data_IF_453232309411
#
_entry.id   IF_453232309411
#
_cell.length_a   1.000
_cell.length_b   1.000
_cell.length_c   1.000
_cell.angle_alpha   90.00
_cell.angle_beta   90.00
_cell.angle_gamma   90.00
#
_symmetry.space_group_name_H-M   'P 1'
#
loop_
_entity.id
_entity.type
_entity.pdbx_description
1 polymer ?
#
# COMPACT_ATOMS: atom_id res chain seq x y z
N UNK A 1 -1.74 5.68 19.37
CA UNK A 1 -2.44 5.85 18.33
C UNK A 1 -2.43 6.36 17.42
N UNK A 2 -2.82 5.24 16.16
CA UNK A 2 -2.54 4.94 14.94
C UNK A 2 -2.69 6.73 14.61
N UNK A 3 -1.77 7.18 13.43
CA UNK A 3 -2.48 8.67 13.18
C UNK A 3 -1.74 8.44 11.29
N UNK A 4 -1.58 6.99 10.92
CA UNK A 4 -0.84 6.60 10.23
C UNK A 4 -1.74 5.52 9.09
N UNK A 5 -1.71 4.99 8.18
CA UNK A 5 -2.26 4.41 7.36
C UNK A 5 -1.43 3.76 6.05
N UNK A 6 -1.28 2.91 5.76
CA UNK A 6 -0.57 2.61 4.45
C UNK A 6 -0.79 1.98 3.49
N UNK A 7 -1.10 2.00 2.43
CA UNK A 7 -2.28 1.81 1.08
C UNK A 7 -1.10 0.65 0.35
N UNK A 8 -1.96 0.16 0.11
CA UNK A 8 -1.80 -1.04 -0.72
C UNK A 8 -1.41 -0.88 -2.46
N UNK A 9 -1.22 -1.58 -3.44
CA UNK A 9 -0.82 -1.48 -4.94
C UNK A 9 -2.06 -0.75 -5.46
N UNK A 10 -3.27 -1.78 -4.88
CA UNK A 10 -4.24 -1.56 -5.72
C UNK A 10 -5.11 -0.48 -5.08
N UNK A 11 -5.43 -0.43 -3.90
CA UNK A 11 -6.05 0.67 -2.55
C UNK A 11 -5.16 2.20 -3.66
N UNK A 12 -3.65 2.33 -3.77
CA UNK A 12 -2.95 3.43 -4.86
C UNK A 12 -3.91 3.36 -6.18
N UNK A 13 -4.14 2.40 -6.53
CA UNK A 13 -4.35 2.83 -7.84
C UNK A 13 -5.87 3.09 -8.16
N UNK A 14 -6.90 2.33 -7.18
CA UNK A 14 -7.73 2.90 -7.73
C UNK A 14 -8.34 4.30 -7.00
N UNK A 15 -7.17 4.94 -6.10
CA UNK A 15 -7.23 6.17 -5.53
C UNK A 15 -6.76 6.78 -6.68
N UNK A 16 -5.94 6.45 -7.25
CA UNK A 16 -5.44 7.38 -8.46
C UNK A 16 -6.39 7.80 -9.67
N UNK A 17 -7.05 6.59 -10.02
CA UNK A 17 -8.11 6.56 -11.25
C UNK A 17 -9.28 7.22 -10.75
N UNK A 18 -9.81 7.22 -9.33
CA UNK A 18 -10.81 7.66 -9.04
C UNK A 18 -12.14 6.56 -9.10
N UNK A 19 -11.77 5.37 -8.74
CA UNK A 19 -12.68 4.27 -8.65
C UNK A 19 -13.05 4.06 -6.99
N UNK A 20 -13.35 5.05 -6.95
CA UNK A 20 -13.84 5.43 -5.32
C UNK A 20 -15.41 3.89 -4.88
N UNK A 21 -15.82 3.17 -5.66
CA UNK A 21 -17.12 2.46 -5.79
C UNK A 21 -16.05 1.06 -5.40
N UNK A 22 -15.05 0.89 -6.11
CA UNK A 22 -14.32 -0.22 -5.54
C UNK A 22 -13.88 -0.41 -4.30
N UNK A 23 -13.78 1.21 -3.59
CA UNK A 23 -12.85 1.27 -2.23
C UNK A 23 -14.04 0.71 -1.66
N UNK A 24 -13.84 -0.29 -0.05
CA UNK A 24 -14.58 -0.56 0.76
C UNK A 24 -15.08 0.48 1.85
N UNK A 25 -16.49 0.58 2.53
CA UNK A 25 -16.75 1.59 3.17
C UNK A 25 -15.51 2.24 4.47
N UNK A 26 -15.10 1.19 5.02
CA UNK A 26 -14.04 1.49 6.15
C UNK A 26 -12.29 1.87 5.67
N UNK A 27 -12.56 1.21 4.39
CA UNK A 27 -11.07 2.34 3.67
C UNK A 27 -11.43 3.21 3.79
N UNK A 28 -12.39 3.73 2.82
CA UNK A 28 -12.63 5.65 2.43
C UNK A 28 -12.68 6.39 4.08
N UNK A 29 -13.31 5.22 5.04
CA UNK A 29 -13.42 6.66 5.96
C UNK A 29 -12.10 6.62 6.37
N UNK A 30 -10.40 5.23 6.57
CA UNK A 30 -9.81 5.61 7.23
C UNK A 30 -8.54 6.50 6.00
N UNK A 31 -8.93 6.27 4.26
CA UNK A 31 -8.17 7.65 3.86
C UNK A 31 -8.76 9.16 4.13
N UNK A 32 -9.50 9.16 4.59
CA UNK A 32 -10.24 10.48 4.89
C UNK A 32 -9.55 11.00 6.16
N UNK A 33 -9.37 9.73 7.26
CA UNK A 33 -9.06 10.01 8.39
C UNK A 33 -6.83 10.16 8.70
N UNK A 34 -7.18 8.77 8.25
CA UNK A 34 -5.35 9.14 8.65
C UNK A 34 -4.53 9.84 7.72
N UNK A 35 -3.23 10.02 8.21
CA UNK A 35 -2.00 10.39 7.17
C UNK A 35 -1.94 9.47 6.36
N UNK A 36 -1.49 9.49 5.31
CA UNK A 36 -1.89 8.14 4.06
C UNK A 36 -0.20 8.04 3.67
N UNK A 37 0.24 7.01 3.66
CA UNK A 37 1.86 6.46 3.10
C UNK A 37 1.71 5.04 2.30
N UNK A 38 2.64 5.07 1.63
CA UNK A 38 2.73 3.89 0.70
C UNK A 38 4.93 3.47 0.95
N UNK A 39 4.65 2.11 0.82
CA UNK A 39 6.14 1.24 0.72
C UNK A 39 6.44 1.72 -0.89
N UNK A 40 7.79 2.44 -0.56
CA UNK A 40 8.39 2.38 -2.05
C UNK A 40 8.41 1.24 -3.01
N UNK A 41 8.01 -0.29 -2.75
CA UNK A 41 7.65 -1.55 -3.60
C UNK A 41 6.36 -1.09 -4.56
N UNK A 42 5.22 0.39 -3.57
CA UNK A 42 4.31 0.09 -4.43
C UNK A 42 4.45 0.59 -5.94
N UNK A 43 5.42 0.98 -6.08
CA UNK A 43 6.07 1.92 -7.03
C UNK A 43 6.78 0.80 -8.08
N UNK A 44 7.44 0.35 -7.46
CA UNK A 44 8.10 -1.21 -8.46
C UNK A 44 6.88 -1.95 -9.04
N UNK A 45 6.39 -2.31 -7.73
CA UNK A 45 4.79 -2.97 -8.13
C UNK A 45 3.83 -3.04 -9.58
N UNK A 46 3.81 -0.94 -9.48
CA UNK A 46 3.21 0.04 -10.37
C UNK A 46 3.66 -0.37 -11.72
N UNK A 47 5.23 0.16 -11.65
CA UNK A 47 5.82 -0.50 -13.07
C UNK A 47 5.94 -1.99 -13.74
N UNK A 48 5.96 -2.92 -12.82
CA UNK A 48 5.52 -4.29 -13.30
C UNK A 48 4.29 -4.13 -14.02
N UNK A 49 2.96 -3.54 -13.47
CA UNK A 49 1.71 -3.93 -13.67
C UNK A 49 1.82 -3.31 -15.29
N UNK A 50 2.11 -1.99 -15.76
CA UNK A 50 2.53 -1.10 -16.69
C UNK A 50 3.00 -1.89 -17.75
N UNK A 51 4.09 -2.75 -17.34
CA UNK A 51 4.98 -3.74 -18.28
C UNK A 51 4.14 -4.75 -19.09
N UNK A 52 3.18 -5.02 -18.08
CA UNK A 52 2.44 -6.27 -18.14
C UNK A 52 1.02 -5.75 -18.89
N UNK A 53 0.84 -4.53 -19.15
CA UNK A 53 -0.55 -4.40 -19.45
C UNK A 53 -1.56 -4.03 -18.80
N UNK A 54 -1.19 -4.20 -17.21
CA UNK A 54 -2.57 -4.26 -16.78
C UNK A 54 -2.99 -2.56 -16.08
N UNK A 55 -1.91 -1.68 -16.01
CA UNK A 55 -2.07 -0.40 -16.23
C UNK A 55 -1.26 0.87 -17.36
N UNK A 56 -2.22 1.75 -17.57
CA UNK A 56 -1.80 2.32 -18.74
C UNK A 56 -0.68 3.64 -18.74
N UNK A 57 -0.43 4.42 -16.94
CA UNK A 57 0.01 5.21 -16.80
C UNK A 57 1.10 4.84 -15.96
N UNK A 58 2.56 5.97 -15.72
CA UNK A 58 3.63 5.64 -15.54
C UNK A 58 3.71 5.61 -13.69
N UNK A 59 4.30 4.94 -12.95
CA UNK A 59 4.66 4.93 -11.54
C UNK A 59 4.84 6.85 -11.17
N UNK A 60 5.61 7.25 -11.72
CA UNK A 60 6.47 8.67 -11.21
C UNK A 60 5.01 9.53 -11.15
N UNK A 61 4.12 9.51 -12.84
CA UNK A 61 3.11 10.67 -12.77
C UNK A 61 1.94 10.21 -11.63
N UNK A 62 1.83 8.77 -11.53
CA UNK A 62 0.39 8.39 -10.16
C UNK A 62 1.28 8.82 -8.70
N UNK A 63 2.32 8.56 -8.94
CA UNK A 63 2.91 8.97 -7.03
C UNK A 63 3.03 10.65 -7.27
N UNK A 64 2.97 11.28 -8.08
CA UNK A 64 3.04 12.79 -8.06
C UNK A 64 1.69 13.24 -7.76
N UNK A 65 0.61 12.89 -8.70
CA UNK A 65 -0.79 12.91 -8.54
C UNK A 65 -1.22 12.62 -7.27
N UNK A 66 -0.84 11.28 -6.14
CA UNK A 66 -1.01 10.88 -4.96
C UNK A 66 -0.73 11.89 -4.21
N UNK A 67 0.75 12.30 -3.43
CA UNK A 67 1.16 13.01 -3.41
C UNK A 67 0.57 14.66 -3.07
N UNK A 68 0.18 15.29 -4.58
CA UNK A 68 -0.77 16.59 -4.43
C UNK A 68 -2.03 16.34 -4.33
N UNK A 69 -2.90 15.35 -4.32
CA UNK A 69 -4.06 15.09 -4.30
C UNK A 69 -4.98 14.74 -2.61
N UNK A 70 -3.82 13.53 -2.14
CA UNK A 70 -4.01 13.34 -1.06
C UNK A 70 -2.89 12.95 0.05
N UNK A 71 -1.98 13.95 -0.82
CA UNK A 71 -1.18 14.15 0.70
C UNK A 71 -0.25 12.53 1.19
N UNK A 72 -0.27 11.81 0.20
CA UNK A 72 0.35 10.62 0.14
C UNK A 72 2.44 10.58 -0.04
N UNK A 73 2.63 10.44 1.41
CA UNK A 73 4.06 10.05 0.97
C UNK A 73 4.76 9.00 1.10
N UNK A 74 5.84 8.67 0.85
CA UNK A 74 6.24 7.40 0.90
C UNK A 74 7.02 6.79 1.95
N UNK A 75 7.30 5.51 2.86
CA UNK A 75 8.09 4.87 3.56
C UNK A 75 9.53 5.67 3.11
N UNK A 76 9.95 5.53 4.39
CA UNK A 76 11.51 5.46 4.27
C UNK A 76 12.43 4.93 5.27
N UNK A 77 11.97 3.98 5.52
CA UNK A 77 12.45 3.01 6.79
C UNK A 77 13.58 2.49 6.02
N UNK A 78 14.87 1.86 6.71
CA UNK A 78 15.77 1.37 6.20
C UNK A 78 15.44 0.03 5.51
N UNK A 79 16.19 -0.03 3.79
CA UNK A 79 16.04 -1.16 3.21
C UNK A 79 16.02 -2.42 3.92
N UNK A 80 17.33 -2.65 4.50
CA UNK A 80 17.89 -3.88 5.06
C UNK A 80 16.51 -4.38 6.32
N UNK A 81 15.82 -2.91 7.27
CA UNK A 81 15.15 -3.35 7.87
C UNK A 81 13.29 -4.10 7.18
N UNK A 82 13.66 -3.42 6.53
CA UNK A 82 12.44 -4.01 5.59
C UNK A 82 12.07 -5.21 4.95
N UNK A 83 13.28 -5.87 4.78
CA UNK A 83 13.63 -6.83 4.10
C UNK A 83 13.94 -7.83 5.43
N UNK A 84 14.37 -7.81 6.56
CA UNK A 84 14.67 -8.71 7.41
C UNK A 84 13.05 -8.78 7.88
N UNK A 85 12.11 -7.64 8.34
CA UNK A 85 10.84 -7.96 8.23
C UNK A 85 9.96 -8.81 7.07
N UNK A 86 10.61 -9.02 6.60
CA UNK A 86 9.70 -9.64 5.36
C UNK A 86 10.13 -11.27 4.91
N UNK A 87 11.35 -11.67 5.26
CA UNK A 87 12.07 -12.68 5.53
C UNK A 87 11.13 -13.67 6.53
N UNK A 88 10.66 -12.83 7.15
CA UNK A 88 9.37 -13.61 8.21
C UNK A 88 8.25 -13.99 7.87
N UNK A 89 7.57 -13.27 6.80
CA UNK A 89 6.62 -13.46 6.51
C UNK A 89 6.70 -14.58 5.12
N UNK A 90 5.81 -15.98 5.93
CA UNK A 90 5.80 -17.05 4.71
C UNK A 90 4.42 -17.67 4.51
N UNK A 91 3.52 -16.89 5.21
CA UNK A 91 2.19 -17.23 4.58
C UNK A 91 1.88 -16.59 2.77
N UNK A 92 2.73 -15.67 2.50
CA UNK A 92 2.86 -15.90 0.98
C UNK A 92 4.15 -15.79 0.28
N UNK A 93 4.19 -16.02 -0.92
CA UNK A 93 5.48 -15.97 -1.80
C UNK A 93 6.03 -14.54 -2.25
N UNK A 94 4.40 -14.01 -2.46
CA UNK A 94 4.83 -12.90 -3.38
C UNK A 94 5.64 -11.50 -2.69
N UNK A 95 6.41 -11.56 -3.28
CA UNK A 95 7.84 -10.44 -2.79
C UNK A 95 6.70 -9.13 -2.90
N UNK A 96 6.42 -7.98 -3.38
CA UNK A 96 5.18 -7.22 -3.60
C UNK A 96 4.60 -7.09 -2.24
N UNK A 97 4.01 -8.28 -2.13
CA UNK A 97 2.64 -8.43 -0.48
C UNK A 97 3.66 -8.28 0.36
N UNK A 98 4.40 -8.88 0.65
CA UNK A 98 5.42 -9.68 1.63
C UNK A 98 6.48 -8.00 1.77
N UNK A 99 6.51 -7.46 1.73
CA UNK A 99 7.32 -5.43 1.63
C UNK A 99 6.38 -4.96 2.13
N UNK A 100 5.14 -5.11 1.24
CA UNK A 100 3.99 -3.80 1.82
C UNK A 100 3.35 -4.04 3.50
N UNK A 101 3.25 -5.70 3.98
CA UNK A 101 3.23 -5.99 4.63
C UNK A 101 4.51 -6.27 5.88
N UNK A 102 5.32 -5.95 5.42
CA UNK A 102 6.53 -6.25 6.25
C UNK A 102 6.78 -4.68 6.85
N UNK A 103 6.43 -3.54 5.72
CA UNK A 103 6.75 -1.64 6.06
C UNK A 103 5.34 -1.23 7.35
N UNK A 104 4.43 -2.13 7.16
CA UNK A 104 3.25 -1.48 7.94
C UNK A 104 3.83 -2.44 9.48
N UNK A 105 4.20 -3.65 9.73
CA UNK A 105 4.20 -3.74 10.92
C UNK A 105 5.75 -3.36 11.66
N UNK A 106 6.88 -2.83 11.04
CA UNK A 106 7.41 -2.08 11.21
C UNK A 106 7.07 -1.07 12.27
N UNK A 107 5.90 -0.50 11.71
CA UNK A 107 5.73 0.86 12.21
C UNK A 107 4.43 0.70 13.17
N UNK A 108 3.99 -0.44 12.86
CA UNK A 108 2.62 -1.13 13.85
C UNK A 108 1.38 -0.36 13.18
N UNK A 109 1.44 0.12 11.95
CA UNK A 109 0.19 0.92 11.36
C UNK A 109 -1.06 0.14 10.61
N UNK A 110 -2.00 0.95 10.14
CA UNK A 110 -3.00 0.32 9.23
C UNK A 110 -2.63 0.05 8.44
N UNK A 111 -2.98 -0.67 7.16
CA UNK A 111 -2.94 -1.50 6.02
C UNK A 111 -4.52 -1.35 5.76
N UNK A 112 -4.25 -0.64 4.53
CA UNK A 112 -5.96 -0.35 3.53
C UNK A 112 -5.43 -1.91 2.52
N UNK A 113 -6.14 -2.29 2.45
CA UNK A 113 -6.41 -3.41 1.73
C UNK A 113 -7.56 -4.61 1.51
N UNK A 114 -7.75 -4.85 0.31
CA UNK A 114 -9.14 -5.41 -0.17
C UNK A 114 -8.37 -7.44 0.34
N UNK A 115 -7.40 -6.94 -0.07
CA UNK A 115 -6.70 -8.78 -0.51
C UNK A 115 -6.75 -9.54 1.06
N UNK A 116 -7.82 -10.10 1.11
CA UNK A 116 -7.92 -11.40 2.26
C UNK A 116 -7.32 -11.80 3.17
N UNK A 117 -6.09 -12.50 2.16
CA UNK A 117 -5.26 -13.41 2.66
C UNK A 117 -3.98 -12.14 3.42
N UNK A 118 -3.29 -11.32 3.02
CA UNK A 118 -2.85 -10.63 3.74
C UNK A 118 -4.18 -10.05 4.98
N UNK A 119 -5.63 -9.75 5.03
CA UNK A 119 -6.48 -9.39 6.02
C UNK A 119 -6.44 -10.21 6.99
N UNK A 120 -6.21 -11.79 6.38
CA UNK A 120 -6.34 -12.75 7.62
C UNK A 120 -5.16 -13.51 8.63
N UNK A 121 -3.98 -12.71 8.16
CA UNK A 121 -2.68 -12.62 8.76
C UNK A 121 -1.90 -11.63 9.38
N UNK A 122 -2.40 -10.24 9.07
CA UNK A 122 -2.27 -8.50 9.26
C UNK A 122 -3.15 -8.06 9.89
N UNK A 123 -3.29 -7.80 11.33
CA UNK A 123 -4.05 -7.80 12.79
C UNK A 123 -4.86 -6.36 12.26
N UNK A 124 -4.17 -5.54 11.55
CA UNK A 124 -4.07 -4.32 11.57
C UNK A 124 -4.74 -3.62 9.91
N UNK A 125 -5.45 -4.14 8.97
CA UNK A 125 -5.75 -4.04 8.14
C UNK A 125 -7.41 -3.41 7.82
N UNK A 126 -7.66 -2.93 7.11
CA UNK A 126 -8.80 -2.09 6.91
C UNK A 126 -9.23 -2.23 5.86
N UNK A 127 -10.68 -2.50 5.40
CA UNK A 127 -11.60 -2.08 4.26
C UNK A 127 -12.45 -2.00 3.94
#
# INVERSE_FOLDING_TARGET
MATVAHCDTHTALWLYAGEIERIGGKAIEALETFELMVSPIVRLEMQFLLEIDRISENPERIFKSLAKDFGIKVCNDSFESVVEAAERIHWTRDPFDRIIVAQAQLNNTLLITKDAVIGKHYKYCIW
#
